data_IF_086891518476
#
_entry.id   IF_086891518476
#
_cell.length_a   1.000
_cell.length_b   1.000
_cell.length_c   1.000
_cell.angle_alpha   90.00
_cell.angle_beta   90.00
_cell.angle_gamma   90.00
#
_symmetry.space_group_name_H-M   'P 1'
#
loop_
_entity.id
_entity.type
_entity.pdbx_description
1 polymer ?
#
# COMPACT_ATOMS: atom_id res chain seq x y z
N UNK A 1 -3.17 21.15 -15.00
CA UNK A 1 -1.94 20.67 -14.84
C UNK A 1 -1.52 19.51 -15.96
N UNK A 2 -0.88 19.68 -16.91
CA UNK A 2 -0.87 18.36 -18.19
C UNK A 2 0.40 17.79 -17.73
N UNK A 3 -0.14 16.48 -17.20
CA UNK A 3 0.98 15.69 -17.61
C UNK A 3 1.59 15.14 -18.55
N UNK A 4 3.17 15.59 -18.60
CA UNK A 4 4.36 15.41 -19.40
C UNK A 4 4.32 13.82 -19.79
N UNK A 5 4.13 13.43 -21.16
CA UNK A 5 4.08 11.85 -21.53
C UNK A 5 5.64 11.10 -20.98
N UNK A 6 6.40 12.20 -20.94
CA UNK A 6 8.03 11.18 -20.15
C UNK A 6 7.91 11.26 -19.07
N UNK A 7 6.94 10.44 -18.03
CA UNK A 7 7.40 10.12 -16.91
C UNK A 7 8.43 9.38 -16.98
N UNK A 8 9.27 9.10 -16.16
CA UNK A 8 10.47 8.37 -16.21
C UNK A 8 9.79 8.21 -14.30
N UNK A 9 9.89 6.60 -14.26
CA UNK A 9 10.30 6.06 -13.15
C UNK A 9 11.05 6.66 -12.17
N UNK A 10 10.68 6.69 -10.54
CA UNK A 10 12.30 7.43 -9.93
C UNK A 10 12.60 6.22 -9.57
N UNK A 11 14.06 5.90 -10.20
CA UNK A 11 14.70 5.24 -9.96
C UNK A 11 15.38 5.10 -8.42
N UNK A 12 14.90 5.88 -7.69
CA UNK A 12 15.48 5.72 -6.27
C UNK A 12 14.16 6.99 -5.30
N UNK A 13 13.44 6.24 -4.30
CA UNK A 13 12.54 6.46 -3.56
C UNK A 13 13.38 6.87 -1.86
N UNK A 14 13.01 8.13 -0.98
CA UNK A 14 13.90 8.32 0.22
C UNK A 14 12.56 7.82 0.65
N UNK A 15 12.38 7.16 1.62
CA UNK A 15 11.31 6.01 2.79
C UNK A 15 11.83 7.13 4.19
N UNK A 16 11.12 7.75 5.04
CA UNK A 16 11.02 8.49 5.88
C UNK A 16 11.18 7.92 6.80
N UNK A 17 12.05 7.73 7.77
CA UNK A 17 12.31 6.64 8.79
C UNK A 17 12.23 6.96 10.45
N UNK A 18 12.19 8.60 10.72
CA UNK A 18 12.47 9.30 11.81
C UNK A 18 11.23 9.92 12.19
N UNK A 19 10.47 10.40 11.40
CA UNK A 19 9.27 10.63 11.58
C UNK A 19 8.52 9.99 12.74
N UNK A 20 8.11 11.04 13.05
CA UNK A 20 6.89 10.31 14.77
C UNK A 20 5.61 9.42 13.59
N UNK A 21 5.38 8.31 14.32
CA UNK A 21 4.37 7.67 13.94
C UNK A 21 3.53 8.23 14.34
N UNK A 22 2.16 8.23 13.29
CA UNK A 22 0.79 9.22 13.11
C UNK A 22 0.02 8.00 13.36
N UNK A 23 -0.96 8.11 13.98
CA UNK A 23 -2.25 7.23 14.43
C UNK A 23 -2.83 7.46 13.18
N UNK A 24 -3.88 6.23 12.34
CA UNK A 24 -5.04 6.43 11.65
C UNK A 24 -4.62 6.83 10.66
N UNK A 25 -3.00 6.73 10.45
CA UNK A 25 -2.97 6.80 8.98
C UNK A 25 -2.50 5.60 7.65
N UNK A 26 -1.97 5.79 6.69
CA UNK A 26 -2.09 4.25 5.64
C UNK A 26 -0.24 3.58 6.53
N UNK A 27 -0.12 4.07 7.31
CA UNK A 27 1.40 3.50 7.92
C UNK A 27 1.03 2.19 8.15
N UNK A 28 0.32 1.97 8.77
CA UNK A 28 -0.53 0.73 9.54
C UNK A 28 -1.62 0.09 8.88
N UNK A 29 -2.41 0.39 7.88
CA UNK A 29 -3.21 0.26 7.45
C UNK A 29 -3.42 0.50 5.66
N UNK A 30 -4.24 -0.70 5.18
CA UNK A 30 -4.78 -0.26 4.23
C UNK A 30 -5.83 -0.96 3.52
N UNK A 31 -6.95 -0.35 2.08
CA UNK A 31 -7.86 -1.37 2.11
C UNK A 31 -8.39 -2.06 1.00
N UNK A 32 -8.93 -3.05 1.10
CA UNK A 32 -9.51 -3.61 0.08
C UNK A 32 -10.56 -3.62 -0.35
N UNK A 33 -10.96 -4.64 -1.65
CA UNK A 33 -12.81 -4.40 -2.11
C UNK A 33 -13.14 -6.33 -1.31
N UNK A 34 -13.76 -5.75 -0.24
CA UNK A 34 -15.00 -7.04 0.15
C UNK A 34 -16.10 -7.31 -0.64
N UNK A 35 -16.68 -8.30 -0.68
CA UNK A 35 -18.15 -8.16 -1.07
C UNK A 35 -18.95 -7.18 -0.16
N UNK A 36 -19.10 -6.64 0.32
CA UNK A 36 -20.02 -5.55 1.50
C UNK A 36 -19.21 -4.47 1.46
N UNK A 37 -18.49 -4.42 0.45
CA UNK A 37 -17.68 -2.77 0.32
C UNK A 37 -16.15 -2.54 0.23
N UNK A 38 -15.56 -1.61 0.41
CA UNK A 38 -14.27 -1.59 1.12
C UNK A 38 -13.76 -2.00 2.28
N UNK A 39 -12.75 -3.14 2.66
CA UNK A 39 -12.76 -3.45 3.98
C UNK A 39 -11.13 -3.13 4.81
N UNK A 40 -11.07 -2.40 5.73
CA UNK A 40 -9.66 -1.74 5.92
C UNK A 40 -9.09 -3.50 7.20
N UNK A 41 -7.68 -3.15 6.02
CA UNK A 41 -6.76 -4.13 6.91
C UNK A 41 -6.01 -3.51 8.16
N UNK A 42 -5.42 -3.70 9.10
CA UNK A 42 -5.02 -3.22 9.93
C UNK A 42 -3.97 -3.54 10.94
N UNK A 43 -2.52 -3.65 10.69
CA UNK A 43 -1.57 -4.24 11.63
C UNK A 43 -2.04 -3.13 13.13
N UNK A 44 -2.09 -4.05 14.14
CA UNK A 44 -2.10 -3.75 15.73
C UNK A 44 -0.29 -3.17 15.65
N UNK A 45 -0.16 -2.28 16.56
CA UNK A 45 0.95 -1.46 16.95
C UNK A 45 0.65 -1.15 18.82
N UNK A 46 2.00 -1.77 18.99
CA UNK A 46 2.32 -1.08 20.44
C UNK A 46 2.19 0.13 20.75
N UNK A 47 1.16 0.73 21.66
CA UNK A 47 1.26 1.99 22.10
C UNK A 47 2.29 2.59 22.91
N UNK A 48 2.79 3.61 22.76
CA UNK A 48 3.63 4.41 23.43
C UNK A 48 4.03 5.74 23.60
N UNK A 49 4.72 6.59 24.27
CA UNK A 49 5.24 7.74 23.80
C UNK A 49 5.59 8.02 22.08
N UNK A 50 5.36 9.06 22.05
CA UNK A 50 6.18 9.25 20.43
C UNK A 50 6.74 8.65 19.85
N UNK A 51 6.95 7.89 18.80
CA UNK A 51 7.96 7.30 18.56
C UNK A 51 8.57 7.29 17.17
N UNK A 52 9.55 7.28 16.77
CA UNK A 52 10.44 7.19 15.34
C UNK A 52 9.35 5.74 14.70
N UNK A 53 8.97 6.22 13.44
CA UNK A 53 8.24 5.31 12.22
C UNK A 53 9.41 3.81 12.29
N UNK A 54 10.27 4.15 12.23
CA UNK A 54 11.56 2.77 12.49
C UNK A 54 11.78 1.81 13.81
N UNK A 55 11.21 2.36 15.01
CA UNK A 55 10.62 2.01 16.15
C UNK A 55 9.28 1.37 16.32
N UNK A 56 8.79 1.32 16.01
CA UNK A 56 7.09 1.47 16.09
C UNK A 56 7.25 -0.53 16.38
N UNK A 57 6.60 -1.05 17.29
CA UNK A 57 6.74 -2.38 17.18
C UNK A 57 5.01 -2.80 16.56
N UNK A 58 5.08 -4.02 16.28
CA UNK A 58 3.84 -4.74 16.00
C UNK A 58 3.83 -5.36 17.23
N UNK A 59 2.39 -5.66 17.34
CA UNK A 59 1.67 -6.22 18.48
C UNK A 59 0.76 -7.32 17.77
N UNK A 60 1.72 -8.49 18.37
CA UNK A 60 1.04 -9.87 18.22
C UNK A 60 0.22 -10.61 19.74
N UNK A 61 -0.11 -9.64 20.10
CA UNK A 61 -1.42 -10.05 21.29
C UNK A 61 -2.83 -10.74 20.71
N UNK A 62 -3.09 -9.99 19.36
CA UNK A 62 -3.88 -10.91 18.81
C UNK A 62 -3.77 -11.63 17.54
N UNK A 63 -4.66 -12.43 16.95
CA UNK A 63 -4.45 -13.20 15.87
C UNK A 63 -4.32 -12.40 14.15
N UNK A 64 -4.13 -11.15 14.40
CA UNK A 64 -4.35 -10.28 13.43
C UNK A 64 -3.94 -10.58 12.00
N UNK A 65 -2.67 -11.69 11.97
CA UNK A 65 -2.28 -12.32 11.14
C UNK A 65 -3.18 -13.24 9.81
N UNK A 66 -3.41 -14.20 10.91
CA UNK A 66 -4.62 -14.99 10.33
C UNK A 66 -6.05 -14.60 9.95
N UNK A 67 -6.59 -13.39 10.61
CA UNK A 67 -7.39 -12.82 10.56
C UNK A 67 -6.96 -11.58 8.93
N UNK A 68 -5.75 -11.25 8.76
CA UNK A 68 -5.58 -10.41 7.28
C UNK A 68 -5.86 -11.74 6.32
N UNK A 69 -4.97 -13.08 6.19
CA UNK A 69 -4.90 -13.72 5.56
C UNK A 69 -6.16 -13.99 5.10
N UNK A 70 -7.61 -14.37 5.96
CA UNK A 70 -8.62 -14.87 5.99
C UNK A 70 -9.59 -13.57 5.30
N UNK A 71 -9.43 -12.76 5.74
CA UNK A 71 -9.93 -11.66 4.62
C UNK A 71 -9.63 -11.18 2.96
N UNK A 72 -7.82 -11.47 2.97
CA UNK A 72 -7.41 -12.29 1.33
C UNK A 72 -7.87 -12.90 1.09
N UNK A 73 -8.13 -13.83 1.63
CA UNK A 73 -8.60 -15.13 0.62
C UNK A 73 -10.36 -15.03 0.23
N UNK A 74 -11.14 -14.68 1.02
CA UNK A 74 -12.68 -14.00 0.83
C UNK A 74 -12.34 -13.08 0.09
N UNK A 75 -11.75 -12.01 0.16
CA UNK A 75 -11.63 -11.20 -0.83
C UNK A 75 -11.07 -11.72 -2.37
N UNK A 76 -10.30 -12.08 -2.50
CA UNK A 76 -9.73 -12.26 -3.86
C UNK A 76 -9.56 -13.62 -4.42
N UNK A 77 -9.73 -14.65 -3.15
CA UNK A 77 -10.17 -16.40 -4.20
C UNK A 77 -10.47 -16.67 -5.87
N UNK A 78 -11.40 -15.76 -5.96
CA UNK A 78 -11.71 -15.39 -7.72
C UNK A 78 -10.78 -14.65 -8.36
N UNK A 79 -9.63 -13.28 -7.93
CA UNK A 79 -9.58 -12.99 -8.58
C UNK A 79 -8.44 -13.70 -9.37
N UNK A 80 -7.98 -13.02 -10.77
CA UNK A 80 -7.21 -13.56 -11.40
C UNK A 80 -5.72 -13.96 -11.51
N UNK A 81 -5.05 -13.31 -10.65
CA UNK A 81 -3.72 -12.99 -10.60
C UNK A 81 -3.31 -14.01 -8.79
N UNK A 82 -4.88 -14.15 -7.73
CA UNK A 82 -4.14 -13.98 -6.70
C UNK A 82 -3.36 -15.22 -6.38
N UNK A 83 -4.17 -16.14 -6.67
CA UNK A 83 -3.24 -17.15 -6.39
C UNK A 83 -1.78 -17.81 -6.43
N UNK A 84 -1.37 -16.72 -7.41
CA UNK A 84 -0.07 -16.77 -8.59
C UNK A 84 0.66 -15.80 -7.28
N UNK A 85 0.31 -14.72 -6.25
CA UNK A 85 0.92 -13.69 -5.49
C UNK A 85 0.92 -13.80 -3.59
N UNK A 86 0.00 -14.85 -3.73
CA UNK A 86 -0.53 -14.83 -2.67
C UNK A 86 0.13 -16.00 -1.28
N UNK A 87 0.96 -16.68 -2.14
CA UNK A 87 1.92 -17.60 -0.72
C UNK A 87 2.97 -16.58 -0.52
N UNK A 88 3.25 -15.71 -1.51
CA UNK A 88 4.68 -14.78 -1.30
C UNK A 88 4.02 -14.29 -0.57
N UNK A 89 3.04 -13.49 -0.78
CA UNK A 89 2.84 -12.33 0.28
C UNK A 89 2.33 -13.01 1.80
N UNK A 90 1.56 -13.90 2.12
CA UNK A 90 1.52 -15.01 3.01
C UNK A 90 3.06 -14.78 3.96
N UNK A 91 3.78 -15.22 3.57
CA UNK A 91 4.97 -15.47 3.70
C UNK A 91 5.61 -14.27 4.94
N UNK A 92 5.26 -13.08 3.81
CA UNK A 92 5.76 -11.72 4.66
C UNK A 92 5.05 -11.62 5.87
N UNK A 93 3.69 -11.78 5.92
CA UNK A 93 3.14 -11.55 7.26
C UNK A 93 3.53 -12.98 8.48
N UNK A 94 3.63 -13.82 7.89
CA UNK A 94 4.11 -15.39 8.57
C UNK A 94 5.49 -15.10 9.35
N UNK A 95 6.53 -14.46 8.51
CA UNK A 95 7.67 -14.06 8.62
C UNK A 95 7.36 -13.27 10.55
N UNK A 96 6.73 -12.70 10.69
CA UNK A 96 6.05 -11.55 12.22
C UNK A 96 7.43 -11.22 12.49
N UNK A 97 7.65 -10.04 11.47
CA UNK A 97 9.06 -8.81 12.06
C UNK A 97 8.29 -8.43 13.35
N UNK A 98 9.47 -7.82 14.30
CA UNK A 98 9.19 -7.31 15.59
C UNK A 98 8.77 -5.90 14.59
N UNK A 99 9.38 -5.23 14.16
CA UNK A 99 8.91 -3.69 13.24
C UNK A 99 7.95 -3.46 12.59
N UNK A 100 7.23 -2.94 12.48
CA UNK A 100 5.91 -2.27 11.26
C UNK A 100 7.41 -1.67 10.42
N UNK A 101 8.02 -1.09 10.78
CA UNK A 101 9.07 -0.81 9.74
C UNK A 101 9.60 -1.76 8.94
N UNK A 102 9.79 -2.66 9.11
CA UNK A 102 10.09 -3.96 8.54
C UNK A 102 9.55 -4.75 7.51
N UNK A 103 7.92 -5.09 8.29
CA UNK A 103 6.96 -5.55 7.53
C UNK A 103 6.51 -4.32 6.34
N UNK A 104 6.29 -2.93 6.42
CA UNK A 104 6.31 -2.06 5.27
C UNK A 104 6.89 -2.09 3.89
N UNK A 105 8.37 -2.05 4.99
CA UNK A 105 9.55 -2.01 3.19
C UNK A 105 9.39 -3.42 2.54
N UNK A 106 9.01 -4.65 3.73
CA UNK A 106 9.28 -5.47 2.76
C UNK A 106 7.96 -6.11 1.98
N UNK A 107 6.59 -5.40 2.33
CA UNK A 107 5.72 -4.93 1.61
C UNK A 107 5.60 -4.32 0.10
N UNK A 108 6.56 -3.38 0.04
CA UNK A 108 6.45 -2.04 -0.58
C UNK A 108 7.87 -3.28 -1.36
N UNK A 109 8.80 -3.53 -1.80
CA UNK A 109 10.11 -4.77 -1.99
C UNK A 109 8.73 -5.43 -2.86
N UNK A 110 8.56 -6.03 -2.15
CA UNK A 110 7.15 -6.97 -2.75
C UNK A 110 6.01 -6.60 -4.13
N UNK A 111 5.70 -5.86 -3.79
CA UNK A 111 4.59 -4.79 -4.71
C UNK A 111 5.68 -4.64 -5.73
N UNK A 112 6.73 -3.73 -5.67
CA UNK A 112 7.61 -3.52 -6.44
C UNK A 112 7.97 -4.64 -7.50
N UNK A 113 8.68 -5.35 -6.99
CA UNK A 113 9.21 -6.70 -6.96
C UNK A 113 7.99 -7.30 -8.61
N UNK A 114 7.09 -7.29 -7.73
CA UNK A 114 5.85 -8.22 -8.24
C UNK A 114 4.97 -7.52 -9.62
N UNK A 115 4.90 -5.68 -10.04
CA UNK A 115 4.45 -4.86 -10.59
C UNK A 115 5.89 -4.93 -11.51
N UNK A 116 7.06 -5.30 -11.52
CA UNK A 116 8.25 -5.36 -12.60
C UNK A 116 8.75 -4.00 -12.33
N UNK A 117 8.62 -2.72 -10.96
CA UNK A 117 9.51 -1.75 -11.27
C UNK A 117 10.43 -2.03 -10.45
N UNK A 118 11.30 -0.80 -11.17
CA UNK A 118 12.85 -1.01 -10.77
C UNK A 118 13.01 0.07 -9.78
N UNK A 119 12.92 0.50 -8.79
CA UNK A 119 12.90 1.23 -7.76
C UNK A 119 13.79 1.02 -6.28
N UNK A 120 14.67 1.70 -5.97
CA UNK A 120 15.98 1.95 -4.85
C UNK A 120 14.87 2.41 -3.65
N UNK A 121 14.61 1.72 -2.54
CA UNK A 121 14.43 1.87 -1.26
C UNK A 121 15.38 2.60 -0.60
N UNK A 122 15.92 3.87 0.01
CA UNK A 122 16.62 4.15 0.81
C UNK A 122 15.97 4.36 1.96
N UNK A 123 15.87 4.72 3.31
CA UNK A 123 15.60 4.78 4.67
C UNK A 123 16.62 6.18 4.86
N UNK A 124 15.65 7.03 5.38
CA UNK A 124 16.27 8.35 6.10
C UNK A 124 17.15 8.26 7.23
N UNK A 125 18.05 8.88 7.70
CA UNK A 125 18.87 8.49 8.14
C UNK A 125 18.54 9.65 9.71
N UNK A 126 18.23 10.91 9.28
CA UNK A 126 17.85 11.53 9.78
C UNK A 126 16.21 12.46 9.57
N UNK A 127 15.89 13.07 10.18
CA UNK A 127 14.17 13.38 10.27
C UNK A 127 14.60 14.76 8.87
N UNK A 128 13.90 14.53 7.92
CA UNK A 128 13.86 15.34 6.72
C UNK A 128 12.78 16.19 6.84
N UNK A 129 12.88 17.36 6.87
CA UNK A 129 11.67 18.46 6.84
C UNK A 129 10.96 18.31 5.05
N UNK A 130 9.23 18.26 5.78
CA UNK A 130 8.73 17.92 3.98
C UNK A 130 9.42 19.33 3.26
N UNK A 131 9.63 19.05 2.13
CA UNK A 131 9.61 19.85 1.06
C UNK A 131 8.86 20.30 0.13
N UNK A 132 8.14 21.84 0.05
CA UNK A 132 7.25 21.60 -1.00
C UNK A 132 7.54 21.42 -2.35
N UNK A 133 9.11 22.05 -2.59
CA UNK A 133 9.24 21.90 -4.16
C UNK A 133 9.89 20.49 -4.53
N UNK A 134 9.59 19.55 -3.35
CA UNK A 134 10.15 18.26 -3.91
C UNK A 134 8.47 17.63 -4.04
N UNK A 135 8.69 16.04 -4.87
CA UNK A 135 7.26 14.90 -4.65
C UNK A 135 6.99 14.85 -3.60
N UNK A 136 6.85 15.03 -2.18
CA UNK A 136 6.82 14.47 -0.64
C UNK A 136 5.03 14.14 -0.47
N UNK A 137 5.15 13.23 -0.84
CA UNK A 137 3.59 12.86 -0.16
C UNK A 137 3.62 12.40 1.32
N UNK A 138 3.88 12.46 2.21
CA UNK A 138 4.11 12.13 3.53
C UNK A 138 2.76 12.30 4.63
N UNK A 139 2.25 13.76 4.08
CA UNK A 139 1.19 14.28 4.30
C UNK A 139 0.05 14.76 3.86
N UNK A 140 0.34 14.27 2.52
CA UNK A 140 -0.51 14.64 1.39
C UNK A 140 -1.94 13.53 1.19
N UNK A 141 -1.20 12.63 1.29
CA UNK A 141 -1.42 10.98 1.31
C UNK A 141 -2.24 10.37 2.55
N UNK A 142 -3.56 10.58 3.05
CA UNK A 142 -4.23 11.01 4.23
C UNK A 142 -5.46 10.37 4.66
N UNK A 143 -6.03 9.13 5.23
CA UNK A 143 -7.25 8.09 5.16
C UNK A 143 -8.45 9.67 5.41
N UNK A 144 -8.02 10.93 6.15
CA UNK A 144 -8.52 11.58 6.62
C UNK A 144 -9.35 13.00 5.72
N UNK A 145 -7.93 13.02 4.68
CA UNK A 145 -8.15 13.85 3.59
C UNK A 145 -8.85 13.42 2.19
N UNK A 146 -8.89 14.63 1.77
CA UNK A 146 -9.62 14.34 0.35
C UNK A 146 -8.18 14.05 -0.60
N UNK A 147 -8.20 12.95 -0.92
CA UNK A 147 -6.81 12.69 -2.23
C UNK A 147 -7.09 12.82 -3.41
N UNK A 148 -6.94 14.40 -3.54
CA UNK A 148 -6.60 14.72 -4.90
C UNK A 148 -5.65 14.19 -5.94
N UNK A 149 -4.16 13.73 -5.07
CA UNK A 149 -3.26 13.31 -5.85
C UNK A 149 -3.25 12.52 -6.61
N UNK A 150 -3.96 11.00 -6.46
CA UNK A 150 -4.13 10.26 -7.44
C UNK A 150 -5.22 10.23 -8.63
N UNK A 151 -6.04 11.73 -8.30
CA UNK A 151 -6.42 11.75 -9.34
C UNK A 151 -6.03 13.41 -10.37
N UNK A 152 -5.70 13.83 -9.12
CA UNK A 152 -4.35 14.53 -10.40
C UNK A 152 -3.27 13.74 -10.88
N UNK A 153 -2.55 12.68 -10.74
CA UNK A 153 -1.87 12.24 -11.64
C UNK A 153 -2.46 10.89 -12.69
N UNK A 154 -4.10 11.38 -13.20
CA UNK A 154 -4.85 10.51 -13.32
C UNK A 154 -4.99 8.84 -12.97
N UNK A 155 -4.81 8.41 -12.04
CA UNK A 155 -4.60 6.93 -11.62
C UNK A 155 -5.39 6.43 -11.08
N UNK A 156 -6.67 7.25 -11.14
CA UNK A 156 -8.35 6.54 -10.83
C UNK A 156 -8.87 6.10 -12.34
N UNK A 157 -7.80 5.08 -12.28
CA UNK A 157 -8.45 4.58 -13.88
C UNK A 157 -9.47 3.17 -13.25
N UNK A 158 -10.53 3.20 -14.36
CA UNK A 158 -11.56 1.71 -13.34
C UNK A 158 -10.32 0.22 -14.56
N UNK A 159 -10.03 -0.14 -13.68
CA UNK A 159 -9.64 -1.94 -13.64
C UNK A 159 -10.61 -2.72 -13.15
N UNK A 160 -10.77 -3.98 -13.37
CA UNK A 160 -11.46 -5.13 -12.86
C UNK A 160 -11.40 -5.22 -11.73
N UNK A 161 -12.42 -5.77 -11.21
CA UNK A 161 -12.24 -5.95 -9.71
C UNK A 161 -13.13 -6.87 -9.36
N UNK A 162 -13.05 -7.94 -8.75
CA UNK A 162 -13.68 -9.08 -8.87
C UNK A 162 -15.51 -8.74 -7.80
N UNK A 163 -15.45 -7.38 -7.08
CA UNK A 163 -17.00 -7.34 -6.80
C UNK A 163 -17.57 -5.92 -7.21
N UNK A 164 -16.69 -5.72 -8.59
CA UNK A 164 -17.20 -4.24 -9.10
C UNK A 164 -18.81 -4.63 -9.86
N UNK A 165 -19.52 -5.48 -10.00
CA UNK A 165 -20.57 -5.33 -10.18
C UNK A 165 -21.66 -5.35 -8.99
N UNK A 166 -21.32 -5.64 -7.82
CA UNK A 166 -22.22 -5.79 -6.37
C UNK A 166 -21.76 -4.70 -5.96
N UNK A 167 -20.73 -3.30 -6.34
CA UNK A 167 -20.75 -2.10 -6.13
C UNK A 167 -21.38 -1.06 -6.73
N UNK A 168 -21.93 -1.71 -7.97
CA UNK A 168 -22.51 -0.66 -8.79
C UNK A 168 -21.27 -0.01 -9.90
N UNK A 169 -20.04 -0.50 -9.87
CA UNK A 169 -19.10 0.53 -10.65
C UNK A 169 -17.71 0.17 -9.84
N UNK A 170 -16.77 0.71 -10.14
CA UNK A 170 -15.33 0.40 -9.83
C UNK A 170 -15.20 0.95 -8.38
N UNK A 171 -14.52 0.53 -7.64
CA UNK A 171 -14.19 1.32 -6.32
C UNK A 171 -12.96 1.56 -5.99
N UNK A 172 -12.45 3.00 -6.25
CA UNK A 172 -11.48 3.54 -6.54
C UNK A 172 -10.55 3.66 -4.85
N UNK A 173 -9.40 3.68 -4.57
CA UNK A 173 -8.40 3.85 -3.60
C UNK A 173 -8.38 3.05 -2.49
N UNK A 174 -8.02 1.87 -3.39
CA UNK A 174 -7.69 0.55 -2.62
C UNK A 174 -6.67 0.28 -2.42
N UNK A 175 -5.51 -0.43 -1.81
CA UNK A 175 -4.76 -0.85 -1.46
C UNK A 175 -4.01 -1.55 -3.25
N UNK A 176 -2.68 -1.00 -3.45
CA UNK A 176 -2.03 -1.96 -4.82
C UNK A 176 -2.00 -3.29 -4.82
N UNK A 177 -2.20 -3.99 -4.02
CA UNK A 177 -3.01 -5.23 -3.96
C UNK A 177 -4.22 -5.91 -4.71
N UNK A 178 -5.34 -4.88 -4.61
CA UNK A 178 -6.42 -5.04 -5.38
C UNK A 178 -6.07 -5.31 -6.58
N UNK A 179 -5.08 -4.05 -7.48
CA UNK A 179 -4.54 -4.05 -8.08
C UNK A 179 -4.20 -5.18 -9.38
N UNK A 180 -3.15 -5.35 -8.05
CA UNK A 180 -1.81 -6.36 -8.57
C UNK A 180 -2.59 -7.96 -8.62
N UNK A 181 -3.79 -7.87 -7.63
CA UNK A 181 -4.74 -9.74 -7.74
C UNK A 181 -5.60 -9.71 -8.82
N UNK A 182 -6.27 -8.28 -9.39
CA UNK A 182 -6.80 -8.11 -10.67
C UNK A 182 -5.97 -8.25 -11.96
N UNK A 183 -5.31 -7.36 -12.23
CA UNK A 183 -4.60 -7.01 -13.26
C UNK A 183 -3.19 -8.17 -13.45
N UNK A 184 -2.69 -8.86 -12.21
CA UNK A 184 -1.19 -9.19 -12.16
C UNK A 184 0.00 -8.75 -13.05
N UNK A 185 0.84 -8.62 -14.01
CA UNK A 185 1.66 -8.32 -14.71
C UNK A 185 1.37 -6.96 -15.34
N UNK A 186 -0.06 -6.71 -15.31
CA UNK A 186 -0.55 -5.52 -16.45
C UNK A 186 -0.40 -4.70 -15.78
N UNK A 187 -0.19 -4.63 -14.35
CA UNK A 187 -0.91 -3.42 -13.18
C UNK A 187 0.66 -2.20 -13.13
N UNK A 188 1.34 -2.69 -13.71
CA UNK A 188 2.45 -1.46 -14.27
C UNK A 188 1.76 -0.55 -15.61
N UNK A 189 0.65 -1.03 -16.24
CA UNK A 189 0.22 -0.36 -17.70
C UNK A 189 -1.01 0.84 -16.92
N UNK A 190 -1.47 0.42 -15.44
CA UNK A 190 -2.38 0.67 -15.04
C UNK A 190 -1.75 2.10 -14.09
N UNK A 191 -0.29 1.71 -13.56
CA UNK A 191 -0.17 3.17 -12.68
C UNK A 191 0.74 3.54 -13.72
N UNK A 192 0.96 3.99 -14.72
CA UNK A 192 1.62 4.59 -15.76
C UNK A 192 0.86 4.70 -16.92
N UNK A 193 0.16 6.01 -16.78
CA UNK A 193 -0.54 6.57 -18.56
C UNK A 193 0.54 6.54 -19.44
N UNK A 194 0.42 5.37 -20.25
CA UNK A 194 0.90 5.09 -21.49
C UNK A 194 0.07 6.31 -22.18
#
# INVERSE_FOLDING_TARGET
>A
MTLSPDRVLPSHVLVEACENYQKQSYRNRCYILAGDGPQMLQVPVVHGPSMAMADVRIDYSTPWVVRTQRALDTAYETAAYYEYYRDDLFALLDAQPEKLWELNLSTIRFLLDKTGIACELEPTKDFVLPDTEADDYRYIIHPKRPDDVLTGLGLERPYYQVFRDRMGGFTPRLSALDLLFNEGPDSIGWLFSV
#
